data_IF_085725761279
#
_entry.id   IF_085725761279
#
_cell.length_a   1.000
_cell.length_b   1.000
_cell.length_c   1.000
_cell.angle_alpha   90.00
_cell.angle_beta   90.00
_cell.angle_gamma   90.00
#
_symmetry.space_group_name_H-M   'P 1'
#
loop_
_entity.id
_entity.type
_entity.pdbx_description
1 polymer ?
#
# COMPACT_ATOMS: atom_id res chain seq x y z
N UNK A 1 -29.75 0.34 6.01
CA UNK A 1 -28.90 -0.01 4.92
C UNK A 1 -27.24 -0.16 4.93
N UNK A 2 -26.40 0.88 5.26
CA UNK A 2 -25.53 1.36 5.56
C UNK A 2 -24.94 0.88 7.07
N UNK A 3 -25.94 1.18 7.88
CA UNK A 3 -25.72 1.41 9.46
C UNK A 3 -25.74 -0.04 9.58
N UNK A 4 -26.76 -1.03 9.16
CA UNK A 4 -26.75 -2.39 9.52
C UNK A 4 -25.96 -3.21 8.88
N UNK A 5 -25.36 -2.97 7.59
CA UNK A 5 -24.09 -3.16 7.26
C UNK A 5 -23.15 -3.45 8.21
N UNK A 6 -22.38 -2.34 8.56
CA UNK A 6 -22.00 -1.80 9.78
C UNK A 6 -21.98 -2.39 11.16
N UNK A 7 -22.93 -2.15 11.87
CA UNK A 7 -23.56 -3.03 12.64
C UNK A 7 -23.11 -4.64 13.23
N UNK A 8 -23.29 -5.16 11.60
CA UNK A 8 -22.66 -6.65 11.20
C UNK A 8 -21.54 -7.28 10.94
N UNK A 9 -20.56 -5.89 10.77
CA UNK A 9 -19.10 -6.37 10.33
C UNK A 9 -18.48 -6.64 11.54
N UNK A 10 -18.28 -7.63 11.25
CA UNK A 10 -16.71 -7.92 12.00
C UNK A 10 -15.89 -7.05 12.58
N UNK A 11 -14.95 -6.07 11.41
CA UNK A 11 -14.27 -5.06 11.52
C UNK A 11 -14.80 -4.11 9.79
N UNK A 12 -14.11 -3.15 10.28
CA UNK A 12 -14.27 -2.14 9.15
C UNK A 12 -13.04 -1.52 8.35
N UNK A 13 -12.59 -1.87 7.23
CA UNK A 13 -11.45 -1.19 6.85
C UNK A 13 -11.69 -0.22 6.09
N UNK A 14 -10.86 1.11 5.95
CA UNK A 14 -10.97 2.34 5.42
C UNK A 14 -9.78 2.18 4.78
N UNK A 15 -10.22 2.46 3.32
CA UNK A 15 -9.34 2.94 2.70
C UNK A 15 -8.73 4.67 1.37
N UNK A 16 -7.46 4.90 2.20
CA UNK A 16 -7.09 6.09 2.05
C UNK A 16 -6.30 6.40 0.44
N UNK A 17 -6.34 7.36 0.23
CA UNK A 17 -4.92 8.03 -0.76
C UNK A 17 -4.20 9.01 0.07
N UNK A 18 -3.09 8.00 0.25
CA UNK A 18 -2.08 8.66 0.73
C UNK A 18 -1.45 10.41 0.33
N UNK A 19 -1.60 10.65 -1.33
CA UNK A 19 -1.29 11.75 -2.08
C UNK A 19 -2.85 13.01 -1.23
N UNK A 20 -3.60 12.62 -0.84
CA UNK A 20 -4.64 13.66 -1.13
C UNK A 20 -4.90 13.58 0.98
N UNK A 21 -4.23 13.33 1.84
CA UNK A 21 -4.26 12.80 3.67
C UNK A 21 -4.41 14.13 3.65
N UNK A 22 -3.70 15.47 3.47
CA UNK A 22 -3.41 17.08 3.88
C UNK A 22 -4.62 17.83 3.26
N UNK A 23 -5.40 17.21 2.25
CA UNK A 23 -6.38 17.75 1.54
C UNK A 23 -7.94 17.27 2.41
N UNK A 24 -7.73 16.18 2.90
CA UNK A 24 -8.97 15.49 3.51
C UNK A 24 -9.67 16.30 4.81
N UNK A 25 -10.68 17.02 4.62
CA UNK A 25 -11.60 17.28 5.96
C UNK A 25 -11.55 16.93 7.17
N UNK A 26 -11.39 17.28 8.08
CA UNK A 26 -11.59 15.97 9.50
C UNK A 26 -13.46 15.85 9.65
N UNK A 27 -13.97 16.77 8.61
CA UNK A 27 -15.64 17.23 8.82
C UNK A 27 -15.77 15.49 7.84
N UNK A 28 -15.25 15.34 6.87
CA UNK A 28 -15.59 14.35 6.32
C UNK A 28 -15.30 12.68 6.55
N UNK A 29 -13.89 13.15 7.18
CA UNK A 29 -13.64 11.76 8.21
C UNK A 29 -14.66 11.65 9.40
N UNK A 30 -14.47 12.23 9.81
CA UNK A 30 -15.81 11.86 11.22
C UNK A 30 -16.96 11.45 10.39
N UNK A 31 -17.80 11.85 9.54
CA UNK A 31 -18.97 11.43 8.87
C UNK A 31 -18.96 9.84 8.52
N UNK A 32 -17.75 9.85 8.11
CA UNK A 32 -17.58 8.34 7.16
C UNK A 32 -17.41 7.42 8.55
N UNK A 33 -16.66 7.91 9.77
CA UNK A 33 -16.74 6.78 10.83
C UNK A 33 -17.52 6.86 11.58
N UNK A 34 -18.15 8.05 11.84
CA UNK A 34 -19.59 8.25 12.64
C UNK A 34 -20.45 7.02 12.17
N UNK A 35 -20.61 6.30 11.01
CA UNK A 35 -21.48 5.45 10.93
C UNK A 35 -21.15 4.17 11.30
N UNK A 36 -19.81 3.95 11.59
CA UNK A 36 -19.29 2.37 11.85
C UNK A 36 -19.48 2.63 13.10
N UNK A 37 -19.82 2.97 14.05
CA UNK A 37 -20.08 2.63 15.53
C UNK A 37 -18.91 2.17 16.58
N UNK A 38 -18.85 2.94 17.82
CA UNK A 38 -17.86 2.45 18.48
C UNK A 38 -17.05 1.04 18.84
N UNK A 39 -18.45 0.23 18.44
CA UNK A 39 -18.28 -1.19 18.97
C UNK A 39 -17.57 -2.69 17.88
N UNK A 40 -17.40 -1.93 16.41
CA UNK A 40 -16.69 -2.63 15.70
C UNK A 40 -15.13 -1.75 15.19
N UNK A 41 -14.48 -2.79 15.19
CA UNK A 41 -12.89 -2.69 15.17
C UNK A 41 -12.92 -1.98 13.55
N UNK A 42 -12.22 -0.53 13.75
CA UNK A 42 -11.68 0.11 12.35
C UNK A 42 -10.21 -0.21 12.00
N UNK A 43 -9.88 -0.25 10.62
CA UNK A 43 -8.63 -0.64 10.55
C UNK A 43 -8.45 0.94 9.19
N UNK A 44 -6.97 1.28 8.88
CA UNK A 44 -6.43 2.24 8.40
C UNK A 44 -5.94 1.71 6.92
N UNK A 45 -6.21 1.78 5.69
CA UNK A 45 -4.64 0.96 4.66
C UNK A 45 -5.12 2.51 3.59
N UNK A 46 -3.33 2.46 4.03
CA UNK A 46 -2.92 4.32 3.33
C UNK A 46 -2.58 3.75 2.27
N UNK A 47 -3.18 3.97 0.98
CA UNK A 47 -2.83 3.37 -0.22
C UNK A 47 -1.59 4.70 -1.20
N UNK A 48 -1.11 4.14 -2.10
CA UNK A 48 -0.33 4.89 -2.91
C UNK A 48 1.44 5.28 -2.26
N UNK A 49 1.68 4.79 -1.22
CA UNK A 49 2.75 5.34 -0.37
C UNK A 49 3.85 5.02 -1.26
N UNK A 50 3.93 4.16 -2.37
CA UNK A 50 5.26 4.16 -3.97
C UNK A 50 4.97 5.77 -4.23
N UNK A 51 4.07 6.56 -4.08
CA UNK A 51 4.26 7.82 -4.36
C UNK A 51 4.70 9.21 -3.71
N UNK A 52 5.00 8.60 -2.49
CA UNK A 52 6.13 9.37 -1.31
C UNK A 52 7.38 9.73 -1.77
N UNK A 53 7.01 10.83 -1.92
CA UNK A 53 8.71 11.81 -2.07
C UNK A 53 9.83 12.00 -0.94
N UNK A 54 10.80 12.49 -0.95
CA UNK A 54 12.00 12.57 0.19
C UNK A 54 11.71 13.88 0.97
N UNK A 55 10.51 14.64 0.98
CA UNK A 55 10.15 15.76 1.83
C UNK A 55 8.79 15.10 2.39
N UNK A 56 8.31 14.14 1.46
CA UNK A 56 6.61 13.61 2.30
C UNK A 56 6.86 12.97 3.62
N UNK A 57 5.70 12.31 4.42
CA UNK A 57 5.35 12.05 5.60
C UNK A 57 6.04 10.70 5.50
N UNK A 58 6.97 10.10 6.42
CA UNK A 58 6.76 8.59 6.72
C UNK A 58 6.08 7.83 7.35
N UNK A 59 5.90 6.90 7.62
CA UNK A 59 5.12 5.79 8.17
C UNK A 59 4.48 5.91 9.55
N UNK A 60 5.26 6.09 10.57
CA UNK A 60 5.27 7.08 11.20
C UNK A 60 4.63 8.47 11.61
N UNK A 61 5.00 9.25 11.08
CA UNK A 61 4.07 10.57 11.09
C UNK A 61 2.99 10.57 10.51
N UNK A 62 2.29 9.56 9.10
CA UNK A 62 1.35 8.94 8.65
C UNK A 62 0.34 8.49 10.05
N UNK A 63 0.88 7.79 10.19
CA UNK A 63 0.28 7.00 11.82
C UNK A 63 0.05 7.69 12.65
N UNK A 64 0.73 8.51 13.14
CA UNK A 64 0.45 9.76 14.06
C UNK A 64 -0.53 11.09 13.59
N UNK A 65 -0.52 11.08 12.43
CA UNK A 65 -1.63 12.22 12.22
C UNK A 65 -2.58 11.27 12.16
N UNK A 66 -2.96 10.08 11.28
CA UNK A 66 -4.55 9.44 10.81
C UNK A 66 -5.20 9.59 12.33
N UNK A 67 -3.88 9.08 13.84
CA UNK A 67 -4.54 8.44 14.61
C UNK A 67 -4.77 9.92 15.73
N UNK A 68 -4.01 10.64 15.50
CA UNK A 68 -3.60 12.38 16.16
C UNK A 68 -5.40 13.18 15.61
N UNK A 69 -5.37 13.34 14.45
CA UNK A 69 -6.16 14.16 13.66
C UNK A 69 -7.33 13.73 13.27
N UNK A 70 -7.33 13.14 12.07
CA UNK A 70 -8.57 12.60 11.08
C UNK A 70 -9.42 11.74 11.93
N UNK A 71 -8.52 10.51 12.80
CA UNK A 71 -9.16 9.35 12.95
C UNK A 71 -8.97 9.48 14.54
N UNK A 72 -9.10 10.41 15.29
CA UNK A 72 -8.56 10.99 16.60
C UNK A 72 -9.94 9.92 17.65
N UNK A 73 -9.35 9.01 18.40
CA UNK A 73 -10.45 8.73 19.03
C UNK A 73 -11.13 7.13 18.57
N UNK A 74 -11.10 7.04 17.09
CA UNK A 74 -11.53 5.83 16.58
C UNK A 74 -10.61 4.62 16.21
N UNK A 75 -9.21 5.10 16.19
CA UNK A 75 -8.20 4.16 15.34
C UNK A 75 -6.90 4.59 16.38
N UNK A 76 -6.05 3.13 16.80
CA UNK A 76 -4.55 3.37 17.34
C UNK A 76 -3.44 2.82 15.80
N UNK A 77 -2.48 3.67 16.36
CA UNK A 77 -1.21 3.75 15.29
C UNK A 77 -1.02 2.35 14.79
N UNK A 78 -1.53 1.03 15.79
CA UNK A 78 -1.25 0.13 15.26
C UNK A 78 -2.06 -0.08 14.02
N UNK A 79 -3.18 0.23 13.93
CA UNK A 79 -3.98 -0.61 13.07
C UNK A 79 -4.08 0.02 11.53
N UNK A 80 -2.82 1.28 11.28
CA UNK A 80 -2.77 1.83 10.34
C UNK A 80 -1.87 1.30 9.21
N UNK A 81 -2.00 0.87 7.95
CA UNK A 81 -1.22 0.22 7.26
C UNK A 81 -0.74 1.13 6.20
N UNK A 82 0.03 2.21 5.89
CA UNK A 82 0.71 2.13 4.62
C UNK A 82 1.23 0.93 3.61
N UNK A 83 0.28 1.05 2.54
CA UNK A 83 0.39 0.04 2.15
C UNK A 83 0.97 0.78 0.62
N UNK A 84 0.96 -0.25 -0.16
CA UNK A 84 0.90 -0.01 -2.22
C UNK A 84 0.77 -0.96 -2.42
N UNK A 85 -0.40 -0.93 -3.27
CA UNK A 85 -1.47 -1.88 -3.97
C UNK A 85 -0.50 -1.87 -5.64
N UNK A 86 0.05 -0.93 -6.26
CA UNK A 86 0.78 -0.82 -7.15
C UNK A 86 2.30 -1.91 -7.24
N UNK A 87 2.99 -1.77 -5.58
CA UNK A 87 3.62 -2.86 -5.49
C UNK A 87 3.65 -4.01 -5.96
N UNK A 88 2.19 -4.17 -4.79
CA UNK A 88 2.04 -5.40 -4.02
C UNK A 88 1.70 -5.82 -5.62
N UNK A 89 1.00 -5.49 -6.66
CA UNK A 89 0.57 -6.12 -7.76
C UNK A 89 1.98 -6.46 -8.85
N UNK A 90 2.50 -5.05 -9.05
CA UNK A 90 3.89 -5.85 -9.43
C UNK A 90 4.88 -6.87 -9.11
N UNK A 91 5.07 -6.57 -7.64
CA UNK A 91 5.90 -8.34 -6.95
C UNK A 91 4.71 -9.46 -7.58
N UNK A 92 3.17 -9.68 -7.56
CA UNK A 92 2.76 -10.51 -7.42
C UNK A 92 2.69 -10.99 -8.59
N UNK A 93 2.61 -10.20 -9.73
CA UNK A 93 2.44 -10.58 -11.04
C UNK A 93 4.13 -10.96 -11.23
N UNK A 94 5.40 -10.30 -11.24
CA UNK A 94 6.59 -10.96 -11.53
C UNK A 94 6.89 -12.32 -10.67
N UNK A 95 6.10 -12.68 -9.65
CA UNK A 95 5.93 -14.32 -9.13
C UNK A 95 5.48 -15.12 -9.67
N UNK A 96 4.49 -14.56 -10.36
CA UNK A 96 3.32 -15.39 -11.39
C UNK A 96 4.03 -15.90 -12.81
N UNK A 97 4.82 -14.96 -13.41
CA UNK A 97 5.59 -15.04 -14.57
C UNK A 97 7.19 -16.09 -14.32
N UNK A 98 7.39 -16.22 -12.82
CA UNK A 98 8.85 -16.52 -12.96
C UNK A 98 8.57 -18.03 -12.53
N UNK A 99 7.09 -18.43 -12.20
CA UNK A 99 6.40 -19.46 -11.50
C UNK A 99 5.96 -20.13 -12.72
N UNK A 100 5.86 -19.71 -13.74
CA UNK A 100 4.61 -20.07 -14.91
C UNK A 100 5.84 -20.60 -16.34
N UNK A 101 7.03 -19.37 -16.41
CA UNK A 101 7.82 -19.45 -17.03
C UNK A 101 9.33 -19.53 -17.19
N UNK A 102 9.49 -19.22 -15.74
CA UNK A 102 11.14 -19.34 -15.30
C UNK A 102 11.48 -17.79 -15.44
N UNK A 103 10.95 -16.82 -15.94
CA UNK A 103 11.40 -15.94 -16.65
C UNK A 103 10.38 -14.36 -16.69
N UNK A 104 10.97 -13.15 -16.53
CA UNK A 104 9.82 -12.39 -16.85
C UNK A 104 10.00 -11.86 -18.47
N UNK A 105 8.93 -11.40 -19.00
CA UNK A 105 8.52 -10.95 -19.99
C UNK A 105 9.77 -9.82 -20.50
N UNK A 106 9.77 -9.64 -21.96
CA UNK A 106 10.99 -8.26 -22.21
C UNK A 106 10.01 -6.94 -21.40
N UNK A 107 11.04 -6.32 -21.31
CA UNK A 107 10.45 -4.97 -20.81
C UNK A 107 10.19 -4.04 -21.67
N UNK A 108 10.81 -4.60 -23.12
CA UNK A 108 10.53 -3.20 -24.52
C UNK A 108 9.06 -3.84 -24.32
N UNK A 109 8.74 -4.88 -24.45
CA UNK A 109 6.83 -5.26 -25.12
C UNK A 109 5.99 -5.11 -23.67
N UNK A 110 6.12 -4.88 -22.52
CA UNK A 110 5.59 -5.17 -21.45
C UNK A 110 6.53 -4.08 -20.54
N UNK A 111 5.99 -3.13 -20.63
CA UNK A 111 6.47 -2.00 -19.46
C UNK A 111 6.47 -1.81 -17.78
N UNK A 112 5.40 -2.47 -17.34
CA UNK A 112 5.24 -3.05 -16.75
C UNK A 112 6.73 -3.81 -15.04
N UNK A 113 7.66 -4.39 -16.52
CA UNK A 113 8.50 -5.22 -16.09
C UNK A 113 9.80 -4.00 -15.84
N UNK A 114 9.88 -3.16 -16.52
CA UNK A 114 10.63 -1.95 -16.42
C UNK A 114 9.92 -1.00 -14.85
N UNK A 115 9.04 -0.95 -14.55
CA UNK A 115 8.30 -0.52 -13.34
C UNK A 115 8.87 -1.32 -12.13
N UNK A 116 8.49 -2.52 -12.26
CA UNK A 116 9.06 -3.78 -11.42
C UNK A 116 10.40 -3.84 -10.85
N UNK A 117 11.40 -3.64 -12.55
CA UNK A 117 12.58 -3.25 -12.20
C UNK A 117 12.87 -2.22 -11.60
N UNK A 118 12.43 -1.13 -11.73
CA UNK A 118 12.97 0.38 -10.90
C UNK A 118 11.97 0.09 -9.14
N UNK A 119 11.46 -0.47 -9.32
CA UNK A 119 11.09 -0.54 -7.77
C UNK A 119 11.69 -1.44 -7.28
N UNK A 120 12.20 -2.83 -7.24
CA UNK A 120 12.96 -3.80 -6.66
C UNK A 120 14.57 -3.59 -6.96
N UNK A 121 15.05 -3.11 -7.97
CA UNK A 121 16.51 -2.64 -8.12
C UNK A 121 16.75 -1.41 -8.04
N UNK A 122 16.09 -0.38 -8.25
CA UNK A 122 16.45 0.87 -8.47
C UNK A 122 16.15 1.44 -9.76
N UNK A 123 16.63 3.08 -9.77
CA UNK A 123 16.75 3.10 -11.75
C UNK A 123 18.21 2.75 -12.15
N UNK A 124 18.64 2.31 -11.56
CA UNK A 124 19.88 1.95 -12.79
C UNK A 124 20.21 0.68 -12.81
N UNK A 125 19.29 -0.20 -12.68
CA UNK A 125 19.01 -1.38 -13.57
C UNK A 125 19.44 -1.81 -14.99
N UNK A 126 20.20 -3.00 -15.00
CA UNK A 126 20.34 -3.18 -16.58
C UNK A 126 19.34 -4.40 -16.68
N UNK A 127 19.40 -4.31 -18.27
CA UNK A 127 18.98 -5.73 -18.86
C UNK A 127 19.51 -7.48 -17.93
N UNK A 128 20.58 -7.29 -17.91
CA UNK A 128 21.37 -8.45 -17.31
C UNK A 128 20.70 -8.65 -16.44
N UNK A 129 20.47 -7.65 -15.43
CA UNK A 129 19.74 -8.10 -13.88
C UNK A 129 18.61 -8.72 -14.10
N UNK A 130 17.46 -8.64 -14.88
CA UNK A 130 16.19 -9.49 -15.39
C UNK A 130 16.78 -11.09 -15.87
N UNK A 131 18.06 -11.28 -15.61
CA UNK A 131 18.18 -12.62 -16.70
C UNK A 131 18.39 -13.54 -15.13
N UNK A 132 18.54 -13.01 -14.32
CA UNK A 132 19.15 -13.27 -12.80
C UNK A 132 18.07 -13.98 -12.28
N UNK A 133 17.38 -15.23 -12.38
CA UNK A 133 16.47 -15.84 -11.62
C UNK A 133 16.71 -16.47 -10.50
N UNK A 134 17.69 -16.59 -9.70
CA UNK A 134 17.67 -16.61 -8.71
C UNK A 134 17.70 -15.50 -7.64
N UNK A 135 18.01 -14.32 -8.10
CA UNK A 135 18.01 -13.24 -7.48
C UNK A 135 16.25 -12.57 -7.53
N UNK A 136 15.72 -13.17 -8.53
CA UNK A 136 14.72 -12.46 -8.69
C UNK A 136 13.13 -12.35 -7.68
N UNK A 137 13.64 -13.72 -6.99
CA UNK A 137 12.26 -14.11 -6.42
C UNK A 137 12.55 -13.55 -4.62
N UNK A 138 13.67 -13.08 -4.27
CA UNK A 138 13.75 -12.09 -2.93
C UNK A 138 13.61 -10.85 -3.12
N UNK A 139 13.85 -10.22 -4.78
CA UNK A 139 13.09 -8.89 -4.48
C UNK A 139 11.91 -8.95 -4.83
N UNK A 140 10.76 -9.29 -5.55
CA UNK A 140 9.86 -9.39 -5.42
C UNK A 140 9.00 -9.58 -3.85
N UNK A 141 9.92 -10.41 -2.70
CA UNK A 141 9.39 -9.71 -1.67
C UNK A 141 9.91 -8.45 -0.99
N UNK A 142 11.03 -7.98 -1.53
CA UNK A 142 11.60 -6.57 -0.83
C UNK A 142 10.71 -5.31 -1.78
N UNK A 143 10.30 -5.60 -2.79
CA UNK A 143 9.15 -4.41 -3.27
C UNK A 143 7.93 -4.68 -2.60
N UNK A 144 7.44 -5.48 -2.00
CA UNK A 144 6.46 -5.19 -1.08
C UNK A 144 6.84 -5.29 0.36
N UNK A 145 7.72 -6.03 1.18
CA UNK A 145 8.68 -5.17 2.39
C UNK A 145 9.13 -4.02 2.32
N UNK A 146 9.11 -3.10 1.78
CA UNK A 146 9.42 -1.80 1.60
C UNK A 146 8.07 -0.90 2.17
N UNK A 147 7.15 -1.55 2.94
CA UNK A 147 5.93 -1.66 3.31
C UNK A 147 6.08 -1.83 4.64
N UNK A 148 5.70 -1.57 5.82
CA UNK A 148 5.70 -2.22 7.83
C UNK A 148 4.45 -2.84 6.96
N UNK A 149 4.63 -4.24 7.88
CA UNK A 149 3.47 -4.76 8.68
C UNK A 149 3.84 -4.66 9.95
#
# INVERSE_FOLDING_TARGET
>A
MLTEQLARASAVLAVMDYTQLKSISDAEVRLAISAVGKSVPLYALVNKFDQKDRNSDDEEQVRAMISGTLMKGHISPGQIFPVSSMWGYLANRARHELALHGKLPDHQEQRWVQDFAEAALGRRWRTADLDDIEHLPPLCRSVVGRLPV
#
